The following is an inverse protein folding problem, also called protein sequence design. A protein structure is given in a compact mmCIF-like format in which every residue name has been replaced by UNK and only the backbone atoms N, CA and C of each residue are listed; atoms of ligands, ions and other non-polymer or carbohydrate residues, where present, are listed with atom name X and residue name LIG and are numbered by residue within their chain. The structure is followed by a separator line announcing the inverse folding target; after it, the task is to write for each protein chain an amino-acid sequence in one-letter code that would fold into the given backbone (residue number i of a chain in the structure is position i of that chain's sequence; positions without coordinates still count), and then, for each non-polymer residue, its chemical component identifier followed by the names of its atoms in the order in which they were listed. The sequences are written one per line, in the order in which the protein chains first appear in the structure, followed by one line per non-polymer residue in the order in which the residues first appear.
data_IF_641791515337
#
_entry.id   IF_641791515337
#
_cell.length_a   1.000
_cell.length_b   1.000
_cell.length_c   1.000
_cell.angle_alpha   90.00
_cell.angle_beta   90.00
_cell.angle_gamma   90.00
#
_symmetry.space_group_name_H-M   'P 1'
#
loop_
_entity.id
_entity.type
_entity.pdbx_description
1 polymer ?
#
# COMPACT_ATOMS: atom_id res chain seq x y z
N UNK A 1 -5.35 -10.54 -18.34
CA UNK A 1 -6.68 -10.57 -18.42
C UNK A 1 -6.85 -9.57 -17.33
N UNK A 2 -7.64 -8.29 -17.29
CA UNK A 2 -7.74 -7.12 -16.34
C UNK A 2 -8.91 -7.69 -15.40
N UNK A 3 -8.97 -7.59 -14.68
CA UNK A 3 -10.46 -7.57 -13.54
C UNK A 3 -10.08 -6.41 -13.13
N UNK A 4 -11.47 -5.69 -13.02
CA UNK A 4 -11.86 -4.37 -13.31
C UNK A 4 -12.27 -4.36 -11.21
N UNK A 5 -12.07 -4.12 -10.25
CA UNK A 5 -12.21 -4.36 -9.00
C UNK A 5 -13.34 -3.17 -8.78
N UNK A 6 -14.64 -3.33 -9.00
CA UNK A 6 -15.67 -2.96 -8.88
C UNK A 6 -16.88 -2.58 -7.51
N UNK A 7 -16.29 -3.47 -6.74
CA UNK A 7 -16.77 -3.99 -5.64
C UNK A 7 -16.15 -3.04 -4.46
N UNK A 8 -17.26 -2.10 -4.04
CA UNK A 8 -17.05 -0.69 -3.49
C UNK A 8 -16.69 -0.87 -1.75
N UNK A 9 -15.44 -1.10 -1.31
CA UNK A 9 -15.08 -0.83 0.05
C UNK A 9 -13.86 -1.22 0.50
N UNK A 10 -13.70 -2.62 -0.28
CA UNK A 10 -12.38 -2.99 0.52
C UNK A 10 -11.68 -4.33 -1.03
N UNK A 11 -10.73 -4.21 -0.35
CA UNK A 11 -10.38 -5.68 -1.05
C UNK A 11 -9.44 -6.67 -0.13
N UNK A 12 -9.70 -8.05 -0.30
CA UNK A 12 -9.05 -9.33 0.58
C UNK A 12 -7.75 -9.26 -0.12
N UNK A 13 -6.92 -9.87 1.01
CA UNK A 13 -5.57 -9.65 0.91
C UNK A 13 -5.00 -10.51 1.26
N UNK A 14 -3.56 -11.66 1.47
CA UNK A 14 -3.68 -13.09 1.90
C UNK A 14 -3.17 -12.66 3.64
N UNK A 15 -4.08 -12.06 4.31
CA UNK A 15 -3.45 -12.28 6.23
C UNK A 15 -4.63 -12.80 6.75
N UNK A 16 -4.41 -13.49 7.25
CA UNK A 16 -5.82 -14.33 8.33
C UNK A 16 -5.72 -14.39 9.86
N UNK A 17 -6.67 -14.65 10.87
CA UNK A 17 -6.45 -14.84 11.93
C UNK A 17 -6.19 -15.93 11.96
N UNK A 18 -5.25 -16.68 13.05
CA UNK A 18 -5.01 -17.78 13.29
C UNK A 18 -5.35 -18.10 14.56
N UNK A 19 -6.17 -18.90 15.00
CA UNK A 19 -6.59 -18.84 16.40
C UNK A 19 -5.43 -19.86 17.59
N UNK A 20 -4.54 -20.79 17.08
CA UNK A 20 -3.64 -21.17 17.33
C UNK A 20 -2.87 -20.43 17.94
N UNK A 21 -2.48 -19.54 17.10
CA UNK A 21 -1.22 -18.36 17.23
C UNK A 21 -1.66 -17.11 18.05
N UNK A 22 -3.35 -17.00 18.09
CA UNK A 22 -4.39 -15.77 18.74
C UNK A 22 -3.43 -14.71 17.89
N UNK A 23 -3.19 -14.77 16.69
CA UNK A 23 -2.84 -13.35 16.22
C UNK A 23 -3.45 -13.51 14.50
N UNK A 24 -2.74 -12.19 13.76
CA UNK A 24 -2.98 -11.87 12.44
C UNK A 24 -1.58 -12.64 11.77
N UNK A 25 -1.75 -13.38 11.08
CA UNK A 25 -0.77 -13.41 10.27
C UNK A 25 -0.48 -13.63 9.18
N UNK A 26 0.25 -13.05 7.88
CA UNK A 26 0.61 -13.41 6.11
C UNK A 26 0.54 -14.81 5.70
N UNK A 27 -0.23 -15.23 4.87
CA UNK A 27 -0.54 -16.61 4.38
C UNK A 27 0.99 -17.08 4.20
N UNK A 28 2.14 -16.13 3.93
CA UNK A 28 3.80 -16.97 3.81
C UNK A 28 3.61 -17.25 5.29
N UNK A 29 2.72 -16.88 6.27
CA UNK A 29 3.50 -17.24 7.55
C UNK A 29 4.16 -16.31 8.44
N UNK A 30 4.66 -15.21 7.77
CA UNK A 30 4.95 -13.86 8.60
C UNK A 30 3.95 -13.43 9.60
N UNK A 31 4.67 -12.61 10.22
CA UNK A 31 3.62 -11.68 10.84
C UNK A 31 3.45 -10.35 10.61
N UNK A 32 2.58 -9.59 10.21
CA UNK A 32 2.29 -8.06 10.23
C UNK A 32 3.19 -7.24 11.25
N UNK A 33 3.99 -6.32 10.80
CA UNK A 33 4.58 -4.96 11.89
C UNK A 33 4.12 -4.19 12.54
N UNK A 34 4.48 -4.27 13.93
CA UNK A 34 3.80 -3.21 14.83
C UNK A 34 3.33 -2.08 13.77
N UNK A 35 3.55 -1.33 13.18
CA UNK A 35 3.40 -0.37 12.39
C UNK A 35 2.44 -0.32 11.12
N UNK A 36 1.73 -1.82 11.23
CA UNK A 36 0.33 -2.11 10.47
C UNK A 36 -0.84 -1.21 10.26
N UNK A 37 -1.08 -0.65 9.55
CA UNK A 37 -1.88 0.48 9.47
C UNK A 37 -3.69 -0.20 9.80
N UNK A 38 -3.95 -0.98 11.41
CA UNK A 38 -4.96 -1.63 11.57
C UNK A 38 -5.81 -0.75 11.77
N UNK A 39 -7.26 -0.74 11.38
CA UNK A 39 -8.42 -0.20 11.23
C UNK A 39 -10.31 -0.84 11.71
N UNK A 40 -10.68 -0.37 12.37
CA UNK A 40 -11.72 -0.88 13.13
C UNK A 40 -11.80 -2.46 14.18
N UNK A 41 -12.22 -3.60 14.10
CA UNK A 41 -12.64 -4.54 14.94
C UNK A 41 -11.21 -5.18 15.34
N UNK A 42 -10.47 -5.69 16.68
CA UNK A 42 -9.40 -6.89 16.43
C UNK A 42 -10.10 -7.70 15.77
N UNK A 43 -8.97 -8.51 15.92
CA UNK A 43 -9.01 -9.85 15.13
C UNK A 43 -9.47 -11.19 15.53
N UNK A 44 -10.32 -11.88 15.92
CA UNK A 44 -11.24 -12.82 16.49
C UNK A 44 -11.12 -14.29 15.87
N UNK A 45 -12.06 -15.19 16.59
CA UNK A 45 -11.96 -16.60 15.64
C UNK A 45 -13.61 -15.80 14.82
N UNK A 46 -14.09 -15.38 14.87
CA UNK A 46 -15.51 -14.40 13.79
C UNK A 46 -14.91 -13.63 13.26
N UNK A 47 -13.91 -12.72 13.35
CA UNK A 47 -13.57 -11.76 12.48
C UNK A 47 -11.59 -12.46 12.09
N UNK A 48 -11.85 -13.21 10.63
CA UNK A 48 -10.83 -13.50 10.27
C UNK A 48 -9.53 -13.46 9.10
N UNK A 49 -10.45 -12.51 8.42
CA UNK A 49 -10.14 -12.35 6.99
C UNK A 49 -9.74 -10.85 7.01
N UNK A 50 -8.38 -10.43 6.93
CA UNK A 50 -8.10 -9.10 6.42
C UNK A 50 -8.46 -8.49 5.06
N UNK A 51 -8.30 -7.12 5.00
CA UNK A 51 -9.04 -6.47 4.01
C UNK A 51 -8.56 -5.34 3.92
N UNK A 52 -7.59 -4.96 2.70
CA UNK A 52 -7.31 -3.30 2.36
C UNK A 52 -8.62 -3.10 2.05
N UNK A 53 -8.71 -1.40 2.70
CA UNK A 53 -9.89 -0.36 2.07
C UNK A 53 -9.70 0.36 1.28
N UNK A 54 -9.97 1.25 0.97
CA UNK A 54 -9.63 2.17 -0.35
C UNK A 54 -8.82 3.18 0.37
N UNK A 55 -8.61 3.88 1.42
CA UNK A 55 -8.31 4.31 2.23
C UNK A 55 -6.35 3.53 2.66
N UNK A 56 -6.45 2.80 2.43
CA UNK A 56 -4.96 1.58 2.34
C UNK A 56 -4.90 1.63 3.90
N UNK A 57 -5.77 1.41 4.95
CA UNK A 57 -6.19 0.70 6.10
C UNK A 57 -6.74 -0.75 6.16
N UNK A 58 -6.07 -0.98 7.11
CA UNK A 58 -6.23 -3.02 7.08
C UNK A 58 -7.25 -3.04 8.21
N UNK A 59 -8.45 -3.71 7.85
CA UNK A 59 -9.82 -3.98 8.39
C UNK A 59 -9.52 -5.74 8.67
N UNK A 60 -10.45 -6.46 9.23
CA UNK A 60 -10.57 -7.36 9.69
C UNK A 60 -12.43 -7.92 9.69
N UNK A 61 -12.36 -9.13 8.74
CA UNK A 61 -14.38 -9.30 8.53
C UNK A 61 -14.33 -10.60 8.52
N UNK A 62 -15.57 -10.91 8.51
CA UNK A 62 -16.36 -12.51 9.12
C UNK A 62 -15.82 -13.62 7.32
N UNK A 63 -15.77 -13.02 6.48
CA UNK A 63 -15.27 -13.94 5.40
C UNK A 63 -16.48 -14.30 4.41
N UNK A 64 -17.68 -13.68 4.94
CA UNK A 64 -18.94 -14.28 4.07
C UNK A 64 -18.97 -13.97 2.82
N UNK A 65 -18.86 -12.61 2.90
CA UNK A 65 -18.82 -11.74 1.40
C UNK A 65 -17.96 -12.09 0.39
N UNK A 66 -18.47 -12.28 -0.92
CA UNK A 66 -17.71 -12.02 -2.51
C UNK A 66 -16.89 -11.32 -2.37
N UNK A 67 -15.76 -10.81 -2.65
CA UNK A 67 -14.86 -10.03 -2.89
C UNK A 67 -13.54 -10.05 -3.62
N UNK A 68 -13.73 -9.37 -4.03
CA UNK A 68 -12.09 -9.39 -5.41
C UNK A 68 -11.11 -9.31 -4.31
N UNK A 69 -9.80 -9.87 -4.58
CA UNK A 69 -8.52 -9.88 -3.80
C UNK A 69 -7.42 -9.67 -4.46
N UNK A 70 -6.67 -9.49 -3.61
CA UNK A 70 -5.18 -9.04 -3.62
C UNK A 70 -4.05 -10.34 -3.95
N UNK A 71 -3.49 -10.46 -4.69
CA UNK A 71 -2.20 -11.80 -5.23
C UNK A 71 -1.19 -11.19 -5.03
N UNK A 72 -0.08 -11.31 -4.16
CA UNK A 72 1.01 -10.67 -4.06
C UNK A 72 2.03 -12.11 -4.78
N UNK A 73 2.89 -12.15 -5.49
CA UNK A 73 4.18 -13.19 -6.30
C UNK A 73 5.10 -13.52 -5.20
N UNK A 74 5.35 -14.36 -4.74
CA UNK A 74 6.54 -14.64 -3.61
C UNK A 74 7.76 -15.26 -4.58
N UNK A 75 7.28 -16.00 -5.76
CA UNK A 75 8.33 -16.76 -6.64
C UNK A 75 9.34 -15.36 -6.32
N UNK A 76 9.20 -14.07 -7.02
CA UNK A 76 10.67 -13.02 -7.06
C UNK A 76 10.03 -11.77 -6.13
N UNK A 77 10.01 -12.29 -4.77
CA UNK A 77 9.60 -11.05 -3.74
C UNK A 77 10.46 -9.76 -4.22
N UNK A 78 9.68 -9.02 -4.34
CA UNK A 78 10.36 -7.24 -4.47
C UNK A 78 10.92 -7.04 -3.37
N UNK A 79 12.38 -6.56 -3.56
CA UNK A 79 13.52 -6.64 -2.44
C UNK A 79 12.32 -5.84 -1.90
N UNK A 80 13.22 -6.07 -0.02
CA UNK A 80 12.83 -5.58 0.76
C UNK A 80 13.39 -4.20 1.17
N UNK A 81 12.14 -3.04 0.76
CA UNK A 81 12.59 -1.53 0.98
C UNK A 81 13.21 -1.41 2.12
N UNK A 82 14.65 -1.28 2.46
CA UNK A 82 15.22 -0.17 3.50
C UNK A 82 15.08 1.13 3.59
N UNK A 83 14.84 2.14 4.92
CA UNK A 83 15.01 3.09 4.63
C UNK A 83 15.35 3.90 5.72
N UNK A 84 15.24 5.16 5.94
CA UNK A 84 15.44 5.88 7.30
C UNK A 84 14.12 6.89 7.25
N UNK A 85 13.84 7.05 8.18
CA UNK A 85 12.58 8.54 8.65
C UNK A 85 14.04 9.40 8.86
N UNK A 86 13.43 10.80 8.24
CA UNK A 86 14.28 11.75 8.56
C UNK A 86 13.30 12.73 9.42
N UNK A 87 13.27 13.69 10.05
CA UNK A 87 12.68 14.89 11.04
C UNK A 87 13.16 15.62 10.58
N UNK A 88 12.55 16.80 9.80
CA UNK A 88 13.01 18.02 10.18
C UNK A 88 14.00 18.55 9.01
N UNK A 89 13.64 17.52 7.82
CA UNK A 89 14.30 17.84 6.61
C UNK A 89 13.53 17.55 5.44
N UNK A 90 13.24 18.61 4.74
CA UNK A 90 12.50 18.40 3.58
C UNK A 90 13.12 18.27 2.03
N UNK A 91 13.29 17.22 1.82
CA UNK A 91 13.86 17.03 0.74
C UNK A 91 13.05 17.52 -0.73
N UNK A 92 13.84 18.58 -1.56
CA UNK A 92 13.18 19.04 -2.76
C UNK A 92 13.57 18.36 -3.77
N UNK A 93 13.02 17.19 -4.15
CA UNK A 93 13.38 16.52 -5.52
C UNK A 93 12.28 16.83 -6.71
N UNK A 94 12.90 16.56 -7.93
CA UNK A 94 12.85 16.56 -9.30
C UNK A 94 11.55 15.67 -9.01
N UNK A 95 10.31 15.27 -9.21
CA UNK A 95 9.89 14.73 -9.80
C UNK A 95 9.50 14.43 -11.02
N UNK A 96 9.46 13.56 -11.46
CA UNK A 96 9.64 13.09 -12.43
C UNK A 96 7.97 12.32 -13.10
N UNK A 97 7.01 12.73 -13.31
CA UNK A 97 5.25 12.71 -13.65
C UNK A 97 5.73 11.56 -14.85
N UNK A 98 5.17 10.13 -15.00
CA UNK A 98 5.63 9.36 -15.73
C UNK A 98 4.39 9.39 -16.48
N UNK A 99 2.76 9.69 -16.15
CA UNK A 99 1.53 9.43 -16.75
C UNK A 99 0.41 9.92 -15.77
N UNK A 100 -0.67 10.51 -15.96
CA UNK A 100 -1.45 11.20 -14.85
C UNK A 100 -3.01 11.01 -15.58
N UNK A 101 -3.64 10.25 -15.39
CA UNK A 101 -5.08 9.25 -15.89
C UNK A 101 -5.78 9.67 -14.72
N UNK A 102 -7.27 9.50 -15.24
CA UNK A 102 -8.57 9.45 -13.93
C UNK A 102 -8.75 7.78 -13.74
N UNK A 103 -8.26 7.43 -12.50
CA UNK A 103 -8.88 6.17 -12.29
C UNK A 103 -10.04 6.26 -11.04
N UNK A 104 -10.81 5.10 -10.59
CA UNK A 104 -12.01 5.60 -9.71
C UNK A 104 -11.29 5.03 -8.55
N UNK A 105 -10.55 4.28 -8.20
CA UNK A 105 -9.79 4.04 -6.77
C UNK A 105 -8.43 4.08 -6.57
N UNK A 106 -8.02 4.06 -5.63
CA UNK A 106 -6.51 3.98 -5.30
C UNK A 106 -5.63 2.79 -5.40
N UNK A 107 -6.28 1.80 -5.42
CA UNK A 107 -6.04 0.41 -6.26
C UNK A 107 -5.73 0.34 -7.19
N UNK A 108 -6.25 0.96 -8.27
CA UNK A 108 -6.15 0.94 -9.34
C UNK A 108 -5.28 1.89 -9.92
N UNK A 109 -5.04 2.77 -8.99
CA UNK A 109 -3.39 3.27 -9.39
C UNK A 109 -2.33 2.87 -8.81
N UNK A 110 -2.58 2.24 -7.60
CA UNK A 110 -1.28 0.84 -7.22
C UNK A 110 -0.65 -0.03 -7.99
N UNK A 111 -1.81 -0.74 -8.56
CA UNK A 111 -1.69 -1.79 -9.77
C UNK A 111 -0.98 -1.07 -11.14
N UNK A 112 -1.36 -0.18 -11.52
CA UNK A 112 -0.79 0.42 -12.72
C UNK A 112 0.53 0.97 -12.35
N UNK A 113 0.74 1.37 -11.25
CA UNK A 113 2.17 1.59 -11.12
C UNK A 113 3.21 0.41 -10.43
N UNK A 114 2.52 -1.04 -10.44
CA UNK A 114 3.61 -1.99 -10.46
C UNK A 114 3.26 -2.59 -11.67
N UNK A 115 2.73 -2.31 -12.07
CA UNK A 115 3.15 -2.44 -13.93
C UNK A 115 3.35 -1.79 -14.61
N UNK A 116 3.73 -0.49 -14.39
CA UNK A 116 4.71 0.32 -14.95
C UNK A 116 6.25 0.50 -14.30
N UNK A 117 7.41 -0.23 -15.43
CA UNK A 117 8.76 -0.55 -14.72
C UNK A 117 9.25 0.45 -14.20
N UNK A 118 9.03 1.91 -14.75
CA UNK A 118 9.91 3.01 -13.85
C UNK A 118 9.14 3.74 -13.40
N UNK A 119 7.81 3.24 -12.59
CA UNK A 119 7.05 3.74 -11.78
C UNK A 119 7.76 3.54 -10.17
N UNK A 120 7.45 4.11 -9.18
CA UNK A 120 8.34 4.22 -7.89
C UNK A 120 7.17 4.83 -6.63
N UNK A 121 6.09 5.67 -6.98
CA UNK A 121 5.36 6.32 -7.07
C UNK A 121 3.86 6.14 -7.00
N UNK A 122 2.66 6.09 -6.70
CA UNK A 122 1.54 5.92 -7.19
C UNK A 122 0.75 7.14 -5.85
N UNK A 123 0.64 8.34 -6.68
CA UNK A 123 -0.42 9.23 -6.18
C UNK A 123 -1.77 9.05 -6.00
N UNK A 124 -3.03 8.98 -5.45
CA UNK A 124 -4.44 9.09 -6.15
C UNK A 124 -4.67 10.12 -5.08
N UNK A 125 -5.20 11.25 -5.85
CA UNK A 125 -6.64 12.23 -5.30
C UNK A 125 -7.85 12.05 -5.59
N UNK A 126 -8.12 11.69 -4.37
CA UNK A 126 -9.51 11.25 -4.34
C UNK A 126 -11.31 12.02 -4.50
N UNK A 127 -10.56 13.68 -4.62
CA UNK A 127 -11.18 14.14 -4.94
C UNK A 127 -11.69 14.41 -6.42
N UNK A 128 -10.48 14.44 -7.04
CA UNK A 128 -10.82 14.06 -8.76
C UNK A 128 -10.54 13.00 -9.13
N UNK A 129 -10.46 12.29 -8.17
CA UNK A 129 -10.39 10.60 -9.18
C UNK A 129 -9.03 10.67 -10.07
N UNK A 130 -8.35 11.12 -9.88
CA UNK A 130 -6.88 11.72 -10.20
C UNK A 130 -5.64 10.68 -10.12
N UNK A 131 -5.12 9.92 -10.73
CA UNK A 131 -3.62 9.00 -10.50
C UNK A 131 -2.82 9.58 -11.24
N UNK A 132 -1.64 9.95 -10.73
CA UNK A 132 -0.49 10.16 -11.22
C UNK A 132 0.92 8.92 -10.73
N UNK A 133 1.01 8.37 -11.96
CA UNK A 133 2.60 7.85 -11.52
C UNK A 133 3.71 8.86 -11.80
N UNK A 134 4.84 8.31 -10.61
CA UNK A 134 6.00 9.33 -10.34
C UNK A 134 7.05 8.17 -10.62
N UNK A 135 7.85 8.49 -11.28
CA UNK A 135 9.20 7.47 -11.65
C UNK A 135 10.40 7.73 -10.46
N UNK A 136 11.37 7.64 -11.06
CA UNK A 136 12.67 8.06 -10.00
C UNK A 136 12.26 9.42 -10.04
N UNK A 137 12.57 9.76 -8.16
CA UNK A 137 12.39 11.16 -7.88
C UNK A 137 14.49 11.35 -7.55
N UNK A 138 14.96 12.67 -8.50
CA UNK A 138 16.07 13.10 -7.97
C UNK A 138 15.94 14.26 -6.84
N UNK A 139 16.91 13.70 -6.00
CA UNK A 139 17.04 14.92 -4.46
C UNK A 139 17.90 16.03 -5.55
N UNK A 140 16.93 17.06 -5.29
CA UNK A 140 18.33 18.69 -6.12
C UNK A 140 17.97 18.94 -4.89
N UNK A 141 18.37 19.41 -3.79
CA UNK A 141 18.17 20.20 -2.13
C UNK A 141 17.82 19.41 -1.27
N UNK A 142 17.78 19.51 0.12
CA UNK A 142 17.64 19.32 1.17
C UNK A 142 17.39 20.91 1.88
N UNK A 143 16.49 21.10 2.40
CA UNK A 143 16.51 22.22 2.93
C UNK A 143 15.49 21.93 4.85
N UNK A 144 16.20 22.69 5.75
CA UNK A 144 15.46 22.69 6.92
C UNK A 144 13.79 22.78 7.08
N UNK A 145 13.26 21.81 7.38
CA UNK A 145 11.70 22.11 7.51
C UNK A 145 11.43 21.19 9.03
N UNK A 146 11.16 21.63 10.15
CA UNK A 146 10.60 20.78 11.42
C UNK A 146 9.03 20.43 11.25
N UNK A 147 8.77 20.60 10.49
CA UNK A 147 7.62 19.70 10.47
C UNK A 147 7.17 18.76 9.46
N UNK A 148 8.03 18.79 8.77
CA UNK A 148 7.82 17.06 8.06
C UNK A 148 9.17 15.82 8.32
N UNK A 149 8.24 14.74 8.17
CA UNK A 149 9.03 13.93 8.42
C UNK A 149 9.16 12.88 6.98
N UNK A 150 10.28 12.54 6.40
CA UNK A 150 10.44 12.00 5.01
C UNK A 150 10.70 10.50 5.20
N UNK A 151 10.17 9.43 4.71
CA UNK A 151 11.04 8.28 4.59
C UNK A 151 11.76 8.28 3.22
N UNK A 152 12.79 8.08 3.46
CA UNK A 152 13.80 7.92 2.23
C UNK A 152 14.60 6.26 2.38
N UNK A 153 14.16 5.77 0.96
CA UNK A 153 14.69 4.46 0.40
C UNK A 153 16.05 4.46 0.14
N UNK A 154 16.91 3.67 0.71
CA UNK A 154 17.78 3.06 0.68
C UNK A 154 17.65 2.40 -0.27
N UNK A 155 18.23 2.21 -1.90
CA UNK A 155 18.45 1.46 -3.03
C UNK A 155 19.53 1.20 -2.43
N UNK A 156 19.86 -0.21 -2.66
CA UNK A 156 21.25 -0.94 -2.71
C UNK A 156 21.19 -0.95 -4.49
#
# INVERSE_FOLDING_TARGET
MFYRVTDHDSVYIGMQYQPEEGALVWDDGTRPRPDTPFYGRPADSSYRYARLTLDGRIMVGEGSEQKSALCGNHKNAASESWGRTVQGELMITNIKVLDQRKLFSYPECALLCGMTLDCRVAEFNFDFLTCTLVGENKVIMIVPNPNIINYIRQMF
#
